data_IF_380266022787
#
_entry.id   IF_380266022787
#
_cell.length_a   1.000
_cell.length_b   1.000
_cell.length_c   1.000
_cell.angle_alpha   90.00
_cell.angle_beta   90.00
_cell.angle_gamma   90.00
#
_symmetry.space_group_name_H-M   'P 1'
#
loop_
_entity.id
_entity.type
_entity.pdbx_description
1 polymer ?
#
# COMPACT_ATOMS: atom_id res chain seq x y z
N UNK A 1 3.81 -34.05 -5.25
CA UNK A 1 2.36 -34.32 -4.71
C UNK A 1 2.61 -32.65 -3.74
N UNK A 2 3.94 -32.60 -2.72
CA UNK A 2 3.71 -31.35 -2.10
C UNK A 2 3.74 -30.24 -2.59
N UNK A 3 4.61 -30.16 -3.60
CA UNK A 3 4.28 -28.67 -4.63
C UNK A 3 3.13 -28.41 -5.11
N UNK A 4 2.75 -29.42 -5.58
CA UNK A 4 0.90 -29.03 -6.16
C UNK A 4 0.24 -28.14 -5.19
N UNK A 5 -0.07 -29.06 -3.49
CA UNK A 5 -0.87 -28.85 -2.81
C UNK A 5 0.04 -27.54 -1.98
N UNK A 6 1.19 -27.17 -2.26
CA UNK A 6 1.98 -25.55 -1.54
C UNK A 6 1.53 -24.72 -2.76
N UNK A 7 1.47 -25.02 -4.23
CA UNK A 7 0.83 -24.24 -4.85
C UNK A 7 -0.76 -23.87 -4.43
N UNK A 8 -1.41 -24.78 -4.25
CA UNK A 8 -2.88 -24.68 -3.89
C UNK A 8 -3.11 -24.07 -2.70
N UNK A 9 -2.66 -24.64 -1.87
CA UNK A 9 -3.08 -23.48 -0.37
C UNK A 9 -2.57 -21.90 -0.32
N UNK A 10 -1.18 -21.70 -1.41
CA UNK A 10 -0.66 -20.58 -1.25
C UNK A 10 -1.78 -19.52 -2.61
N UNK A 11 -2.35 -20.39 -3.42
CA UNK A 11 -3.62 -19.46 -4.31
C UNK A 11 -4.53 -19.52 -3.41
N UNK A 12 -4.61 -20.18 -2.39
CA UNK A 12 -6.42 -20.00 -2.14
C UNK A 12 -6.07 -19.13 -0.80
N UNK A 13 -4.64 -18.74 0.06
CA UNK A 13 -4.70 -17.86 0.75
C UNK A 13 -4.49 -16.59 0.21
N UNK A 14 -3.86 -16.27 -0.93
CA UNK A 14 -3.68 -14.94 -1.99
C UNK A 14 -5.18 -14.59 -2.11
N UNK A 15 -5.92 -15.12 -2.78
CA UNK A 15 -7.26 -15.25 -3.09
C UNK A 15 -8.48 -14.85 -1.80
N UNK A 16 -7.88 -15.50 -0.62
CA UNK A 16 -8.74 -15.37 0.82
C UNK A 16 -8.49 -13.90 1.34
N UNK A 17 -7.29 -13.18 1.05
CA UNK A 17 -6.21 -12.48 2.34
C UNK A 17 -6.07 -10.91 1.00
N UNK A 18 -6.66 -11.00 -0.02
CA UNK A 18 -6.60 -10.12 -1.17
C UNK A 18 -7.62 -9.82 -1.70
N UNK A 19 -7.46 -8.60 -2.25
CA UNK A 19 -8.80 -7.99 -3.63
C UNK A 19 -8.80 -9.62 -4.63
N UNK A 20 -7.66 -9.98 -4.63
CA UNK A 20 -7.31 -11.42 -6.07
C UNK A 20 -8.98 -11.85 -6.31
N UNK A 21 -9.65 -11.87 -5.66
CA UNK A 21 -11.56 -12.54 -5.41
C UNK A 21 -12.09 -11.62 -6.43
N UNK A 22 -11.63 -10.36 -7.04
CA UNK A 22 -12.03 -9.55 -7.57
C UNK A 22 -12.29 -9.98 -9.00
N UNK A 23 -11.30 -10.78 -9.59
CA UNK A 23 -11.03 -11.12 -10.86
C UNK A 23 -11.61 -12.27 -10.89
N UNK A 24 -12.64 -12.89 -10.28
CA UNK A 24 -13.53 -13.85 -10.53
C UNK A 24 -15.05 -13.05 -11.18
N UNK A 25 -14.99 -11.94 -10.73
CA UNK A 25 -15.82 -11.07 -11.20
C UNK A 25 -16.17 -10.38 -13.11
N UNK A 26 -14.70 -10.87 -13.36
CA UNK A 26 -14.68 -10.56 -14.69
C UNK A 26 -15.58 -10.57 -16.05
N UNK A 27 -16.64 -12.15 -15.93
CA UNK A 27 -17.28 -12.60 -16.78
C UNK A 27 -18.94 -11.41 -16.40
N UNK A 28 -18.85 -10.82 -15.26
CA UNK A 28 -19.88 -10.11 -14.74
C UNK A 28 -19.43 -8.62 -15.73
N UNK A 29 -18.24 -8.07 -15.64
CA UNK A 29 -17.96 -7.06 -16.60
C UNK A 29 -18.18 -7.26 -17.97
N UNK A 30 -17.42 -8.46 -18.28
CA UNK A 30 -17.84 -8.68 -19.83
C UNK A 30 -19.02 -8.71 -20.27
N UNK A 31 -20.56 -9.27 -19.54
CA UNK A 31 -21.60 -9.29 -19.72
C UNK A 31 -21.99 -7.78 -19.95
N UNK A 32 -21.89 -7.11 -19.01
CA UNK A 32 -22.47 -5.68 -18.54
C UNK A 32 -21.75 -4.65 -19.72
N UNK A 33 -20.48 -5.41 -20.61
CA UNK A 33 -20.06 -4.51 -21.47
C UNK A 33 -20.72 -4.77 -22.83
N UNK A 34 -20.78 -6.01 -22.97
CA UNK A 34 -21.86 -6.52 -23.88
C UNK A 34 -23.40 -5.66 -24.29
N UNK A 35 -23.79 -5.65 -22.83
CA UNK A 35 -25.13 -4.79 -22.76
C UNK A 35 -25.25 -3.08 -23.75
N UNK A 36 -24.06 -2.23 -22.85
CA UNK A 36 -23.57 -1.40 -23.29
C UNK A 36 -23.44 -1.67 -24.88
N UNK A 37 -22.54 -2.38 -25.38
CA UNK A 37 -22.04 -2.59 -26.72
C UNK A 37 -23.84 -2.69 -27.47
N UNK A 38 -24.60 -3.35 -27.12
CA UNK A 38 -25.50 -4.09 -27.74
C UNK A 38 -26.44 -2.45 -28.17
N UNK A 39 -26.48 -1.69 -27.13
CA UNK A 39 -26.98 -0.26 -26.82
C UNK A 39 -26.42 0.72 -27.69
N UNK A 40 -25.12 0.74 -27.73
CA UNK A 40 -24.58 2.24 -28.33
C UNK A 40 -23.26 0.92 -28.97
N UNK A 41 -23.31 0.62 -30.52
CA UNK A 41 -22.11 0.40 -31.05
C UNK A 41 -20.91 0.99 -31.31
N UNK A 42 -21.05 2.10 -30.52
CA UNK A 42 -19.91 2.77 -30.89
C UNK A 42 -19.00 3.12 -29.41
N UNK A 43 -19.84 2.78 -28.55
CA UNK A 43 -19.40 2.37 -27.22
C UNK A 43 -17.76 1.04 -27.42
N UNK A 44 -16.50 1.79 -26.71
CA UNK A 44 -15.49 1.42 -26.51
C UNK A 44 -15.09 0.97 -25.53
N UNK A 45 -14.65 -0.29 -25.20
CA UNK A 45 -14.15 -0.95 -23.78
C UNK A 45 -13.49 0.24 -22.91
N UNK A 46 -12.49 1.42 -23.10
CA UNK A 46 -12.26 2.36 -22.90
C UNK A 46 -13.17 3.01 -21.94
N UNK A 47 -14.07 3.43 -23.03
CA UNK A 47 -15.38 4.17 -22.91
C UNK A 47 -16.12 3.89 -21.94
N UNK A 48 -16.25 2.57 -21.62
CA UNK A 48 -16.98 2.00 -20.73
C UNK A 48 -16.80 1.78 -19.59
N UNK A 49 -15.18 1.37 -19.20
CA UNK A 49 -14.60 1.52 -18.24
C UNK A 49 -14.43 2.86 -17.45
N UNK A 50 -14.21 4.02 -18.11
CA UNK A 50 -14.87 5.18 -17.70
C UNK A 50 -15.12 5.36 -17.13
N UNK A 51 -16.72 5.36 -17.36
CA UNK A 51 -18.34 5.84 -17.23
C UNK A 51 -18.56 4.70 -15.96
N UNK A 52 -17.74 3.61 -15.72
CA UNK A 52 -17.89 3.13 -14.55
C UNK A 52 -17.04 2.99 -13.07
N UNK A 53 -15.51 4.00 -13.84
CA UNK A 53 -14.57 3.59 -12.54
C UNK A 53 -14.04 5.04 -12.96
N UNK A 54 -14.44 5.94 -13.28
CA UNK A 54 -13.84 7.26 -13.50
C UNK A 54 -14.86 7.97 -12.33
N UNK A 55 -15.71 8.38 -12.65
CA UNK A 55 -17.18 8.90 -12.24
C UNK A 55 -18.54 8.26 -11.90
N UNK A 56 -18.46 7.00 -11.00
CA UNK A 56 -19.77 6.35 -11.42
C UNK A 56 -20.98 7.06 -10.57
N UNK A 57 -21.85 7.08 -11.14
CA UNK A 57 -23.32 7.72 -11.60
C UNK A 57 -24.13 6.85 -10.58
N UNK A 58 -24.82 6.93 -10.02
CA UNK A 58 -25.91 6.42 -9.31
C UNK A 58 -27.26 6.56 -10.30
N UNK A 59 -27.18 5.82 -11.38
CA UNK A 59 -28.10 5.33 -12.22
C UNK A 59 -29.43 4.33 -12.41
N UNK A 60 -30.20 4.03 -13.13
CA UNK A 60 -30.59 2.97 -13.50
C UNK A 60 -30.09 1.53 -13.45
N UNK A 61 -28.87 1.55 -13.97
CA UNK A 61 -27.40 0.43 -13.55
C UNK A 61 -26.57 0.28 -12.36
N UNK A 62 -26.88 1.51 -11.23
CA UNK A 62 -25.95 1.23 -10.29
C UNK A 62 -26.32 -0.33 -9.46
N UNK A 63 -26.84 -0.79 -9.58
CA UNK A 63 -27.62 -2.65 -8.87
C UNK A 63 -26.62 -3.07 -9.55
N UNK A 64 -26.15 -3.14 -11.10
CA UNK A 64 -25.11 -4.13 -11.29
C UNK A 64 -23.89 -3.49 -11.81
N UNK A 65 -23.72 -2.26 -11.38
CA UNK A 65 -22.27 -1.69 -11.54
C UNK A 65 -21.66 -2.26 -10.32
N UNK A 66 -22.55 -2.40 -9.30
CA UNK A 66 -21.64 -2.85 -7.53
C UNK A 66 -21.25 -3.88 -7.75
N UNK A 67 -22.04 -5.14 -8.93
CA UNK A 67 -21.21 -6.11 -9.08
C UNK A 67 -20.31 -6.26 -9.80
N UNK A 68 -19.29 -5.00 -10.21
CA UNK A 68 -18.24 -4.88 -10.88
C UNK A 68 -17.12 -5.25 -10.43
N UNK A 69 -15.89 -5.44 -10.75
CA UNK A 69 -14.79 -6.03 -10.19
C UNK A 69 -13.89 -4.91 -9.49
N UNK A 70 -13.84 -4.35 -8.13
CA UNK A 70 -13.27 -3.54 -7.89
C UNK A 70 -14.27 -1.99 -7.53
N UNK A 71 -15.39 -2.31 -7.67
CA UNK A 71 -16.24 -1.44 -7.32
C UNK A 71 -16.14 -0.77 -5.81
N UNK A 72 -16.56 -2.61 -4.98
CA UNK A 72 -17.06 -2.75 -3.94
C UNK A 72 -15.87 -3.09 -3.24
N UNK A 73 -15.09 -2.71 -2.71
CA UNK A 73 -14.57 -3.62 -1.54
C UNK A 73 -14.99 -3.95 -0.41
N UNK A 74 -14.39 -5.91 0.34
CA UNK A 74 -15.31 -6.29 1.36
C UNK A 74 -13.68 -6.35 2.23
N UNK A 75 -13.58 -6.01 3.54
CA UNK A 75 -12.60 -6.30 4.35
C UNK A 75 -11.96 -7.86 4.23
N UNK A 76 -10.84 -8.16 3.73
CA UNK A 76 -10.33 -9.03 3.30
C UNK A 76 -9.86 -9.77 4.77
N UNK A 77 -9.49 -11.78 4.94
CA UNK A 77 -9.47 -11.92 6.00
C UNK A 77 -8.21 -11.37 6.60
N UNK A 78 -8.36 -10.73 8.08
CA UNK A 78 -7.26 -10.43 8.66
C UNK A 78 -6.88 -11.31 9.63
N UNK A 79 -5.94 -12.01 9.58
CA UNK A 79 -5.63 -12.77 10.88
C UNK A 79 -4.24 -12.32 12.07
N UNK A 80 -5.00 -12.21 12.90
CA UNK A 80 -4.22 -11.86 13.84
C UNK A 80 -3.70 -12.79 14.90
N UNK A 81 -2.51 -13.56 14.88
CA UNK A 81 -1.81 -14.30 15.72
C UNK A 81 -1.25 -13.67 16.68
N UNK A 82 -2.00 -13.53 18.43
CA UNK A 82 -1.32 -12.91 19.72
C UNK A 82 -0.80 -13.96 19.71
N UNK A 83 0.52 -13.82 20.47
CA UNK A 83 1.39 -14.85 20.80
C UNK A 83 0.97 -14.41 22.53
N UNK A 84 0.17 -16.12 23.23
CA UNK A 84 -0.49 -16.09 24.44
C UNK A 84 -0.13 -16.11 25.78
N UNK A 85 1.36 -16.79 25.59
CA UNK A 85 2.56 -17.13 26.30
C UNK A 85 3.91 -15.74 26.89
N UNK A 86 3.73 -15.47 27.98
CA UNK A 86 5.00 -14.70 28.42
C UNK A 86 6.32 -14.80 27.91
N UNK A 87 6.18 -13.83 26.44
CA UNK A 87 7.91 -14.28 26.40
C UNK A 87 8.66 -14.09 27.02
N UNK A 88 9.68 -14.73 27.85
CA UNK A 88 10.92 -14.63 28.82
C UNK A 88 12.03 -14.56 28.22
N UNK A 89 12.63 -12.64 27.64
CA UNK A 89 13.57 -12.02 27.51
C UNK A 89 14.65 -12.69 28.67
N UNK A 90 15.02 -13.83 28.05
CA UNK A 90 16.38 -14.33 29.28
C UNK A 90 17.82 -13.64 28.51
N UNK A 91 18.05 -12.59 28.88
CA UNK A 91 19.29 -11.77 28.63
C UNK A 91 20.23 -12.62 28.96
N UNK A 92 21.15 -13.72 28.45
CA UNK A 92 21.80 -14.51 28.62
C UNK A 92 23.15 -13.86 28.83
N UNK A 93 23.76 -14.06 30.29
CA UNK A 93 24.67 -13.18 30.60
C UNK A 93 25.94 -13.81 29.71
N UNK A 94 25.70 -13.30 28.69
CA UNK A 94 27.21 -13.39 27.97
C UNK A 94 27.87 -12.20 28.05
N UNK A 95 28.58 -12.41 29.29
CA UNK A 95 29.90 -11.44 29.47
C UNK A 95 30.12 -10.93 27.98
N UNK A 96 29.55 -9.80 27.66
CA UNK A 96 30.13 -8.73 26.68
C UNK A 96 32.04 -8.88 26.55
N UNK A 97 32.28 -9.59 25.89
CA UNK A 97 34.06 -9.52 26.20
C UNK A 97 33.77 -7.89 25.20
N UNK A 98 34.35 -6.58 26.30
CA UNK A 98 34.72 -5.52 25.78
C UNK A 98 35.27 -5.49 24.33
N UNK A 99 34.39 -5.72 23.23
CA UNK A 99 34.98 -4.60 21.94
C UNK A 99 35.82 -3.48 22.45
N UNK A 100 37.07 -3.99 22.29
CA UNK A 100 37.73 -2.68 22.24
C UNK A 100 37.26 -1.96 20.98
N UNK A 101 36.63 -1.34 20.86
CA UNK A 101 36.14 -0.28 19.39
C UNK A 101 36.85 0.47 19.96
N UNK A 102 38.01 0.39 18.57
CA UNK A 102 38.65 1.58 17.87
C UNK A 102 37.69 2.80 18.01
N UNK A 103 38.40 3.91 18.70
CA UNK A 103 37.27 4.87 18.67
C UNK A 103 37.29 5.69 17.19
N UNK A 104 36.37 5.52 16.55
CA UNK A 104 36.01 5.93 15.68
C UNK A 104 36.44 7.67 15.61
N UNK A 105 37.17 8.07 14.72
CA UNK A 105 37.41 9.01 14.17
C UNK A 105 36.34 10.02 13.75
N UNK A 106 35.35 10.32 15.13
CA UNK A 106 35.05 11.74 15.43
C UNK A 106 35.71 13.08 14.45
N UNK A 107 34.82 13.25 13.16
CA UNK A 107 35.55 14.63 12.14
C UNK A 107 34.35 15.86 13.02
N UNK A 108 35.64 16.42 13.56
CA UNK A 108 35.22 17.68 14.72
C UNK A 108 34.36 18.72 13.53
N UNK A 109 33.11 18.55 13.82
CA UNK A 109 31.87 19.38 13.25
C UNK A 109 32.14 20.64 13.94
N UNK A 110 32.67 20.82 15.10
CA UNK A 110 32.84 22.19 15.20
C UNK A 110 33.54 23.34 14.64
N UNK A 111 34.58 22.73 13.96
CA UNK A 111 35.36 23.58 13.34
C UNK A 111 35.20 24.33 11.87
N UNK A 112 33.89 23.46 12.00
CA UNK A 112 33.20 23.86 10.32
C UNK A 112 32.35 25.62 10.74
N UNK A 113 32.38 25.66 12.08
CA UNK A 113 30.86 26.55 13.06
C UNK A 113 32.47 27.84 13.02
N UNK A 114 33.32 27.81 12.74
CA UNK A 114 34.10 29.10 13.15
C UNK A 114 33.98 30.10 12.12
N UNK A 115 33.93 30.30 10.72
CA UNK A 115 34.52 30.65 9.72
C UNK A 115 32.94 31.59 9.72
N UNK A 116 31.78 31.80 10.32
CA UNK A 116 30.33 31.94 9.94
C UNK A 116 29.80 32.75 11.28
N UNK A 117 30.38 33.52 11.83
CA UNK A 117 29.93 34.24 13.11
C UNK A 117 29.39 34.81 12.81
N UNK A 118 28.60 35.91 11.49
CA UNK A 118 28.31 37.04 11.47
C UNK A 118 27.46 37.13 10.06
N UNK A 119 26.99 35.79 9.46
CA UNK A 119 25.58 36.20 8.57
C UNK A 119 25.07 35.00 7.97
N UNK A 120 24.68 34.29 8.96
CA UNK A 120 23.76 33.35 9.02
C UNK A 120 22.18 33.69 8.85
N UNK A 121 22.06 34.73 9.68
CA UNK A 121 20.50 35.17 9.68
C UNK A 121 20.05 36.29 10.45
N UNK A 122 20.50 37.68 9.82
CA UNK A 122 19.88 39.16 10.06
C UNK A 122 18.52 38.95 9.09
N UNK A 123 17.19 39.05 9.64
CA UNK A 123 15.84 39.34 9.22
C UNK A 123 15.84 40.79 8.74
N UNK A 124 15.59 41.61 7.45
CA UNK A 124 15.46 42.12 6.52
C UNK A 124 15.01 43.54 7.12
N UNK A 125 16.05 44.27 7.84
CA UNK A 125 15.71 45.58 8.39
C UNK A 125 14.58 46.61 7.38
N UNK A 126 13.50 46.73 7.73
CA UNK A 126 12.87 47.86 7.16
C UNK A 126 13.30 49.31 7.59
N UNK A 127 13.74 49.91 6.79
CA UNK A 127 13.71 51.36 6.90
C UNK A 127 12.27 51.57 6.26
N UNK A 128 11.84 52.73 7.36
CA UNK A 128 10.70 53.71 7.09
C UNK A 128 10.99 54.99 7.45
N UNK A 129 11.07 55.90 6.62
CA UNK A 129 11.64 57.30 6.53
C UNK A 129 10.73 57.98 7.80
#
# INVERSE_FOLDING_TARGET
>A
MKKLISILLLSLYLVSTTELYQLLKIPTLIEHYWEHKALNPEMTLTAFLKTHYDHPVKDKDYSKDQKLPFIIHSAPLALVFTMSQGFHFEAGNEQFRQIKSHKIPSYDEDFCYRGFLNSVWEPPRHTFS
#
